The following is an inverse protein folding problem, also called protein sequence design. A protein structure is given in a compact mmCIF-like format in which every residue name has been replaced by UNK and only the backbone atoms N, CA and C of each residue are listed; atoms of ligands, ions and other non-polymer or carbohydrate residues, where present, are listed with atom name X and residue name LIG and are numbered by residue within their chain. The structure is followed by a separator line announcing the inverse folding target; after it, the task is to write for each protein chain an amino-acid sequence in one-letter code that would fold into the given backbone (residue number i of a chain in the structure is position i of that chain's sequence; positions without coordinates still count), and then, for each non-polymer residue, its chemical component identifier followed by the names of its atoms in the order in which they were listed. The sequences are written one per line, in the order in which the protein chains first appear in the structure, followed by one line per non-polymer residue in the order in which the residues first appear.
data_IF_097989962087
#
_entry.id   IF_097989962087
#
_cell.length_a   1.000
_cell.length_b   1.000
_cell.length_c   1.000
_cell.angle_alpha   90.00
_cell.angle_beta   90.00
_cell.angle_gamma   90.00
#
_symmetry.space_group_name_H-M   'P 1'
#
loop_
_entity.id
_entity.type
_entity.pdbx_description
1 polymer ?
#
# COMPACT_ATOMS: atom_id res chain seq x y z
N UNK A 1 13.27 -2.14 1.36
CA UNK A 1 12.34 -0.56 1.61
C UNK A 1 12.50 0.02 0.08
N UNK A 2 11.51 1.15 0.16
CA UNK A 2 11.58 1.40 -1.47
C UNK A 2 10.79 0.69 -2.58
N UNK A 3 9.61 -0.05 -1.63
CA UNK A 3 8.63 -0.91 -2.41
C UNK A 3 7.65 -0.12 -3.11
N UNK A 4 7.04 -0.12 -4.08
CA UNK A 4 5.54 0.66 -4.79
C UNK A 4 5.89 2.31 -5.41
N UNK A 5 7.51 2.28 -5.83
CA UNK A 5 8.07 3.33 -6.35
C UNK A 5 8.26 4.61 -5.63
N UNK A 6 8.04 4.39 -3.91
CA UNK A 6 7.42 5.61 -3.31
C UNK A 6 9.16 5.14 -2.40
N UNK A 7 10.13 6.42 -1.52
CA UNK A 7 10.78 6.14 -0.80
C UNK A 7 11.65 7.61 -0.53
N UNK A 8 12.55 7.37 0.88
CA UNK A 8 13.18 8.91 0.86
C UNK A 8 14.57 9.30 0.03
N UNK A 9 14.68 8.22 -0.94
CA UNK A 9 16.22 8.64 -1.67
C UNK A 9 16.04 8.23 -3.01
N UNK A 10 16.61 9.00 -4.05
CA UNK A 10 17.53 9.93 -3.63
C UNK A 10 16.61 11.55 -3.41
N UNK A 11 17.02 12.59 -2.84
CA UNK A 11 16.12 14.03 -2.26
C UNK A 11 17.54 14.83 -1.96
N UNK A 12 16.85 16.23 -3.06
CA UNK A 12 17.62 17.32 -2.54
C UNK A 12 17.19 18.09 -1.70
N UNK A 13 17.81 19.04 -0.77
CA UNK A 13 17.33 19.37 0.40
C UNK A 13 16.10 20.37 0.21
N UNK A 14 15.82 20.93 -0.77
CA UNK A 14 14.73 21.45 -0.97
C UNK A 14 13.56 20.72 -1.40
N UNK A 15 13.84 19.77 -1.39
CA UNK A 15 12.58 18.87 -2.18
C UNK A 15 11.99 17.90 -0.92
N UNK A 16 12.79 17.91 0.25
CA UNK A 16 12.29 17.00 1.39
C UNK A 16 11.03 17.27 2.08
N UNK A 17 10.81 18.78 2.39
CA UNK A 17 9.39 18.54 2.69
C UNK A 17 8.14 17.94 1.92
N UNK A 18 8.40 18.31 0.41
CA UNK A 18 7.66 17.76 0.06
C UNK A 18 7.53 15.79 -0.40
N UNK A 19 8.62 15.14 -0.16
CA UNK A 19 8.93 14.13 0.33
C UNK A 19 8.25 13.47 1.38
N UNK A 20 8.60 13.95 2.20
CA UNK A 20 8.07 13.50 3.65
C UNK A 20 6.38 13.41 3.37
N UNK A 21 5.65 14.73 2.71
CA UNK A 21 4.19 14.73 2.20
C UNK A 21 3.50 13.63 1.65
N UNK A 22 4.61 13.23 0.76
CA UNK A 22 3.76 12.05 0.02
C UNK A 22 4.26 10.62 0.84
N UNK A 23 5.43 10.45 1.80
CA UNK A 23 5.30 9.46 2.46
C UNK A 23 4.53 9.56 3.54
N UNK A 24 4.14 10.35 4.01
CA UNK A 24 2.58 10.79 5.10
C UNK A 24 1.69 10.15 4.28
N UNK A 25 1.23 10.51 3.09
CA UNK A 25 0.09 10.49 2.28
C UNK A 25 -0.44 8.99 2.12
N UNK A 26 1.03 8.52 1.43
CA UNK A 26 1.10 7.14 0.56
C UNK A 26 1.01 5.53 2.29
N UNK A 27 2.06 6.15 3.31
CA UNK A 27 2.38 4.83 4.07
C UNK A 27 1.27 5.67 5.30
N UNK A 28 0.40 6.50 5.28
CA UNK A 28 -0.30 6.83 6.44
C UNK A 28 1.09 6.69 8.10
N UNK A 29 2.14 7.78 7.50
CA UNK A 29 3.08 7.86 8.63
C UNK A 29 3.12 9.05 8.85
N UNK A 30 3.03 9.21 10.38
CA UNK A 30 2.74 11.01 10.58
C UNK A 30 4.12 11.75 9.99
N UNK A 31 3.63 13.12 9.72
CA UNK A 31 4.83 13.49 9.32
C UNK A 31 5.54 14.25 9.97
N UNK A 32 5.04 14.56 11.51
CA UNK A 32 5.51 14.87 12.66
C UNK A 32 6.65 13.68 12.81
N UNK A 33 6.43 12.50 12.45
CA UNK A 33 7.23 11.41 12.96
C UNK A 33 8.01 11.44 12.25
N UNK A 34 7.79 11.64 11.05
CA UNK A 34 8.78 11.75 9.69
C UNK A 34 9.97 12.86 10.03
N UNK A 35 9.20 14.20 10.40
CA UNK A 35 10.52 15.10 10.31
C UNK A 35 10.88 14.85 11.47
N UNK A 36 10.37 14.53 12.81
CA UNK A 36 11.63 13.88 13.68
C UNK A 36 12.23 12.44 13.83
N UNK A 37 12.35 11.75 13.24
CA UNK A 37 12.72 10.25 12.74
C UNK A 37 13.55 10.17 11.59
N UNK A 38 13.56 10.99 10.71
CA UNK A 38 14.83 11.17 9.48
C UNK A 38 15.68 12.54 10.20
N UNK A 39 16.91 11.21 10.20
CA UNK A 39 18.19 12.58 9.88
C UNK A 39 18.96 12.20 8.69
N UNK A 40 18.45 13.60 7.69
CA UNK A 40 19.16 13.66 6.18
C UNK A 40 20.27 13.54 6.49
N UNK A 41 20.91 12.06 6.01
CA UNK A 41 22.73 12.64 5.64
C UNK A 41 22.99 12.37 4.41
N UNK A 42 21.84 12.01 3.39
CA UNK A 42 22.30 12.07 2.03
C UNK A 42 21.94 12.69 1.62
N UNK A 43 21.71 13.05 -0.12
CA UNK A 43 21.44 13.52 -1.09
C UNK A 43 20.86 12.49 -2.44
N UNK A 44 22.19 11.60 -2.34
CA UNK A 44 21.84 10.48 -3.11
C UNK A 44 21.55 9.31 -3.04
N UNK A 45 21.47 8.28 -3.62
CA UNK A 45 21.05 6.47 -2.85
C UNK A 45 22.25 5.83 -2.42
N UNK A 46 23.27 5.99 -2.89
CA UNK A 46 24.82 5.56 -2.00
C UNK A 46 24.65 6.08 -1.09
N UNK A 47 25.03 7.15 -0.87
CA UNK A 47 24.82 7.87 0.49
C UNK A 47 23.51 7.31 1.53
N UNK A 48 22.63 7.48 0.89
CA UNK A 48 21.40 6.57 2.01
C UNK A 48 22.01 5.01 2.23
N UNK A 49 22.35 4.27 1.72
CA UNK A 49 22.78 3.01 2.16
C UNK A 49 23.83 3.39 2.80
N UNK A 50 25.04 3.82 2.62
CA UNK A 50 25.73 4.52 3.34
C UNK A 50 25.45 4.33 5.25
N UNK A 51 24.51 5.73 4.83
CA UNK A 51 23.77 5.97 6.18
C UNK A 51 23.20 4.78 6.64
N UNK A 52 22.60 3.71 5.98
CA UNK A 52 21.77 2.96 6.49
C UNK A 52 22.60 1.65 7.12
N UNK A 53 23.93 1.16 6.42
CA UNK A 53 25.22 0.06 6.84
C UNK A 53 25.47 1.63 8.57
N UNK A 54 25.94 2.40 8.29
CA UNK A 54 26.19 2.97 9.94
C UNK A 54 25.14 2.59 10.97
N UNK A 55 23.94 2.01 10.98
CA UNK A 55 23.06 1.98 11.83
C UNK A 55 22.88 0.38 12.27
N UNK A 56 22.67 0.26 13.70
CA UNK A 56 22.53 -0.70 14.36
C UNK A 56 21.39 -1.45 13.68
N UNK A 57 21.28 -2.76 13.27
CA UNK A 57 20.24 -2.97 12.41
C UNK A 57 19.88 -4.62 13.62
N UNK A 58 18.83 -5.02 13.80
CA UNK A 58 18.22 -5.80 14.25
C UNK A 58 17.98 -7.30 13.22
N UNK A 59 17.97 -6.98 11.80
CA UNK A 59 17.68 -7.71 10.56
C UNK A 59 18.42 -7.23 9.61
N UNK A 60 18.32 -7.91 8.51
CA UNK A 60 19.25 -7.77 6.90
C UNK A 60 18.19 -6.35 6.51
N UNK A 61 18.36 -5.60 5.83
CA UNK A 61 17.49 -4.80 4.76
C UNK A 61 17.85 -4.76 3.59
N UNK A 62 17.11 -5.32 2.73
CA UNK A 62 17.08 -4.52 1.49
C UNK A 62 16.60 -3.64 0.92
N UNK A 63 17.26 -2.58 0.11
CA UNK A 63 16.66 -1.54 -0.54
C UNK A 63 16.44 -1.55 -2.14
N UNK A 64 15.97 -0.93 -2.62
CA UNK A 64 15.20 -0.53 -4.17
C UNK A 64 15.01 0.77 -4.47
N UNK A 65 15.79 1.32 -5.34
CA UNK A 65 15.80 2.93 -5.62
C UNK A 65 14.19 3.10 -6.57
N UNK A 66 13.40 4.06 -5.52
CA UNK A 66 12.08 4.40 -5.77
C UNK A 66 11.97 5.74 -6.91
N UNK A 67 11.28 5.22 -8.20
CA UNK A 67 10.80 5.89 -9.27
C UNK A 67 10.49 6.85 -8.86
N UNK A 68 9.63 7.45 -7.86
CA UNK A 68 9.01 8.92 -7.50
C UNK A 68 9.75 9.91 -7.18
N UNK A 69 10.93 9.05 -6.18
CA UNK A 69 11.82 10.39 -5.68
C UNK A 69 12.98 10.35 -6.92
N UNK A 70 13.09 9.61 -8.00
CA UNK A 70 14.32 9.72 -8.72
C UNK A 70 13.46 10.59 -9.86
N UNK A 71 12.07 10.25 -10.42
CA UNK A 71 11.86 12.18 -11.20
C UNK A 71 11.62 12.93 -10.28
N UNK A 72 11.34 13.10 -9.38
CA UNK A 72 11.21 14.37 -8.21
C UNK A 72 12.81 15.04 -8.35
N UNK A 73 13.54 14.28 -8.13
CA UNK A 73 15.00 14.62 -7.57
C UNK A 73 15.60 15.21 -9.34
N UNK A 74 15.76 14.59 -10.55
CA UNK A 74 15.81 14.96 -11.84
C UNK A 74 15.23 16.29 -12.59
N UNK A 75 14.01 16.29 -12.35
CA UNK A 75 13.25 16.85 -12.78
C UNK A 75 12.54 18.46 -11.96
N UNK A 76 12.86 17.85 -11.05
CA UNK A 76 12.04 19.29 -9.95
C UNK A 76 10.99 18.88 -9.80
N UNK A 77 10.05 20.64 -10.00
CA UNK A 77 8.64 20.39 -10.29
C UNK A 77 7.80 20.13 -10.91
N UNK A 78 8.71 19.54 -12.35
CA UNK A 78 7.80 19.34 -13.44
C UNK A 78 7.72 17.70 -13.08
N UNK A 79 8.65 16.76 -12.02
CA UNK A 79 8.03 15.59 -11.73
C UNK A 79 7.35 15.56 -11.44
N UNK A 80 7.27 16.33 -10.24
CA UNK A 80 6.47 16.24 -8.71
C UNK A 80 4.99 16.54 -9.89
N UNK A 81 4.57 17.43 -10.91
CA UNK A 81 3.40 17.92 -11.62
C UNK A 81 2.91 17.12 -12.38
N UNK A 82 3.77 15.41 -12.86
CA UNK A 82 3.41 14.70 -13.93
C UNK A 82 4.16 15.09 -14.85
N UNK A 83 4.67 15.75 -15.65
CA UNK A 83 5.14 16.14 -17.00
C UNK A 83 5.44 15.32 -17.36
N UNK A 84 5.77 15.47 -18.76
CA UNK A 84 6.19 14.22 -19.64
C UNK A 84 7.96 14.23 -19.50
N UNK A 85 9.19 13.38 -19.24
CA UNK A 85 10.42 13.67 -19.06
C UNK A 85 11.17 13.84 -20.92
N UNK A 86 12.33 14.80 -20.78
CA UNK A 86 12.61 14.64 -22.13
C UNK A 86 13.67 13.69 -22.13
N UNK A 87 14.32 13.53 -22.98
CA UNK A 87 15.22 12.07 -23.48
C UNK A 87 16.01 12.34 -21.76
N UNK A 88 17.26 13.53 -22.27
CA UNK A 88 18.01 14.18 -21.23
C UNK A 88 17.47 13.77 -19.84
N UNK A 89 16.45 13.44 -19.70
CA UNK A 89 16.12 13.43 -18.05
C UNK A 89 15.74 12.16 -17.99
N UNK A 90 15.21 11.01 -18.74
CA UNK A 90 15.27 10.09 -19.13
C UNK A 90 16.71 9.29 -18.83
N UNK A 91 17.57 9.66 -19.34
CA UNK A 91 19.25 9.33 -19.33
C UNK A 91 19.30 9.79 -17.83
N UNK A 92 19.54 10.56 -17.29
CA UNK A 92 19.55 11.16 -15.81
C UNK A 92 19.24 10.38 -15.27
N UNK A 93 17.98 10.02 -15.06
CA UNK A 93 16.90 8.89 -14.19
C UNK A 93 17.85 7.48 -14.72
N UNK A 94 18.17 7.39 -15.50
CA UNK A 94 18.55 5.99 -15.90
C UNK A 94 20.08 5.23 -15.66
N UNK A 95 21.12 6.49 -15.02
CA UNK A 95 21.75 6.76 -14.96
C UNK A 95 22.04 6.86 -13.20
N UNK A 96 21.68 7.65 -12.11
CA UNK A 96 20.95 7.32 -10.81
C UNK A 96 20.51 5.59 -10.94
N UNK A 97 19.59 5.01 -11.35
CA UNK A 97 19.35 3.93 -11.52
C UNK A 97 20.43 2.83 -11.27
N UNK A 98 21.14 3.10 -12.12
CA UNK A 98 22.39 2.27 -12.71
C UNK A 98 23.51 2.09 -11.42
N UNK A 99 23.67 3.28 -10.92
CA UNK A 99 24.76 3.68 -9.60
C UNK A 99 23.77 3.17 -8.57
N UNK A 100 22.70 3.73 -7.95
CA UNK A 100 22.30 3.21 -6.92
C UNK A 100 21.97 1.13 -7.01
N UNK A 101 22.06 0.44 -7.92
CA UNK A 101 21.83 -0.84 -8.33
C UNK A 101 23.48 -0.90 -7.91
N UNK A 102 24.34 -0.70 -8.57
CA UNK A 102 26.03 -0.54 -8.24
C UNK A 102 26.28 -0.63 -6.75
N UNK A 103 25.95 0.63 -6.29
CA UNK A 103 26.33 0.61 -4.76
C UNK A 103 25.53 -0.10 -3.51
N UNK A 104 24.10 -1.15 -4.55
CA UNK A 104 23.81 -2.54 -3.44
C UNK A 104 22.54 -2.72 -3.50
N UNK A 105 21.84 -1.45 -4.07
CA UNK A 105 20.44 -1.53 -4.09
C UNK A 105 19.44 -2.52 -4.92
N UNK A 106 19.09 -3.07 -4.74
CA UNK A 106 18.49 -5.10 -5.15
C UNK A 106 17.73 -4.53 -6.24
N UNK A 107 16.56 -3.22 -6.64
CA UNK A 107 15.80 -3.41 -7.99
C UNK A 107 15.49 -1.95 -8.02
N UNK A 108 15.06 -1.51 -9.00
CA UNK A 108 14.06 -0.45 -9.08
C UNK A 108 12.68 -0.70 -9.58
N UNK A 109 11.40 0.10 -8.31
CA UNK A 109 10.80 0.14 -8.47
C UNK A 109 9.90 1.19 -8.99
N UNK A 110 8.30 0.76 -9.21
CA UNK A 110 7.60 2.10 -9.60
C UNK A 110 5.95 1.76 -9.52
N UNK A 111 5.49 3.11 -9.60
CA UNK A 111 3.93 2.61 -8.95
C UNK A 111 3.41 3.47 -10.24
N UNK A 112 1.84 2.68 -10.28
CA UNK A 112 0.89 3.35 -11.52
C UNK A 112 -0.58 2.18 -10.72
N UNK A 113 -0.50 3.10 -9.66
CA UNK A 113 -2.02 2.98 -9.10
C UNK A 113 -2.30 4.33 -8.62
N UNK A 114 -4.11 4.27 -8.93
CA UNK A 114 -4.31 5.92 -8.15
C UNK A 114 -4.52 5.88 -6.70
N UNK A 115 -4.18 4.74 -6.02
CA UNK A 115 -4.52 4.54 -4.13
C UNK A 115 -3.37 5.09 -3.87
N UNK A 116 -2.10 5.66 -4.68
CA UNK A 116 -0.59 5.91 -3.65
C UNK A 116 -1.16 7.47 -4.14
N UNK A 117 -1.48 8.22 -3.18
CA UNK A 117 -1.82 10.03 -3.33
C UNK A 117 -0.73 10.64 -1.98
N UNK A 118 -0.60 11.74 -2.17
CA UNK A 118 0.02 12.69 -1.19
C UNK A 118 -0.52 13.03 0.05
N UNK A 119 -0.35 13.21 1.04
CA UNK A 119 -1.36 14.46 1.91
C UNK A 119 -2.45 15.17 1.66
N UNK A 120 -1.88 15.85 0.61
CA UNK A 120 -2.87 16.83 -0.23
C UNK A 120 -3.77 16.20 -0.90
N UNK A 121 -3.45 14.72 -1.69
CA UNK A 121 -4.83 14.00 -1.84
C UNK A 121 -4.42 14.10 -3.82
N UNK A 122 -2.84 14.68 -4.33
CA UNK A 122 -2.50 14.59 -5.03
C UNK A 122 -1.40 13.21 -5.32
N UNK A 123 -1.54 12.57 -6.67
CA UNK A 123 -1.50 11.95 -7.01
C UNK A 123 0.17 10.98 -7.12
N UNK A 124 1.14 10.05 -7.01
CA UNK A 124 2.28 9.87 -7.04
C UNK A 124 2.96 11.04 -8.60
N UNK A 125 4.11 10.96 -8.44
CA UNK A 125 5.11 11.49 -9.62
C UNK A 125 5.26 10.35 -10.96
N UNK A 126 5.23 9.46 -10.56
CA UNK A 126 5.40 7.84 -11.12
C UNK A 126 4.20 7.06 -12.08
N UNK A 127 3.06 7.91 -11.55
CA UNK A 127 1.70 7.16 -11.90
C UNK A 127 0.92 7.09 -13.17
N UNK A 128 2.12 8.31 -14.18
CA UNK A 128 1.58 9.03 -15.31
C UNK A 128 2.81 8.65 -16.14
N UNK A 129 4.04 8.20 -15.92
CA UNK A 129 5.37 8.14 -16.59
C UNK A 129 5.20 7.53 -17.78
N UNK A 130 5.83 7.85 -18.71
CA UNK A 130 5.66 7.35 -19.99
C UNK A 130 6.17 5.81 -20.06
N UNK A 131 5.70 5.02 -21.28
CA UNK A 131 6.62 3.82 -21.53
C UNK A 131 8.16 4.16 -21.71
N UNK A 132 8.18 5.10 -22.73
CA UNK A 132 9.85 5.02 -23.43
C UNK A 132 10.44 5.31 -21.80
N UNK A 133 10.02 5.91 -20.87
CA UNK A 133 10.89 6.24 -19.81
C UNK A 133 11.43 5.35 -18.74
N UNK A 134 9.95 4.42 -18.38
CA UNK A 134 10.48 3.06 -17.85
C UNK A 134 10.82 1.77 -18.73
N UNK A 135 11.10 2.03 -19.69
CA UNK A 135 11.60 0.76 -20.62
C UNK A 135 13.04 1.23 -20.67
N UNK A 136 13.11 2.59 -20.95
CA UNK A 136 14.89 3.11 -21.03
C UNK A 136 15.47 2.80 -19.04
N UNK A 137 14.71 3.08 -18.49
CA UNK A 137 15.47 2.74 -17.11
C UNK A 137 15.74 1.54 -16.93
N UNK A 138 14.39 0.63 -17.41
CA UNK A 138 14.88 -0.90 -17.15
C UNK A 138 16.29 -1.36 -17.77
N UNK A 139 15.75 -0.97 -19.04
CA UNK A 139 17.45 -1.06 -20.01
C UNK A 139 18.49 -1.15 -19.72
N UNK A 140 18.84 0.49 -19.01
CA UNK A 140 20.31 0.43 -18.00
C UNK A 140 20.30 -0.66 -17.00
N UNK A 141 19.57 -1.38 -16.46
CA UNK A 141 20.13 -2.20 -16.00
C UNK A 141 20.47 -3.48 -16.31
N UNK A 142 20.04 -3.87 -17.35
CA UNK A 142 20.01 -4.63 -18.54
C UNK A 142 21.83 -4.60 -18.72
N UNK A 143 22.07 -3.47 -19.13
CA UNK A 143 23.39 -3.24 -19.56
C UNK A 143 24.79 -3.49 -18.29
N UNK A 144 24.25 -3.35 -16.61
CA UNK A 144 25.01 -3.77 -15.88
C UNK A 144 24.42 -5.44 -15.30
N UNK A 145 23.32 -5.61 -15.75
CA UNK A 145 23.10 -7.06 -15.82
C UNK A 145 22.79 -7.75 -13.94
N UNK A 146 22.77 -6.53 -13.44
CA UNK A 146 22.17 -6.17 -12.33
C UNK A 146 21.04 -6.02 -12.11
N UNK A 147 20.46 -6.05 -10.94
CA UNK A 147 19.03 -5.90 -10.10
C UNK A 147 17.76 -6.11 -10.70
N UNK A 148 16.76 -6.26 -10.13
CA UNK A 148 15.36 -6.27 -9.98
C UNK A 148 14.63 -5.44 -10.63
N UNK A 149 13.23 -5.99 -11.30
CA UNK A 149 12.26 -4.40 -11.15
C UNK A 149 11.21 -5.34 -10.61
N UNK A 150 10.01 -3.79 -10.17
CA UNK A 150 9.25 -4.21 -9.34
C UNK A 150 7.73 -2.97 -9.95
N UNK A 151 7.20 -3.56 -10.13
CA UNK A 151 5.94 -2.71 -10.78
C UNK A 151 4.33 -3.06 -9.58
N UNK A 152 3.66 -1.78 -9.77
CA UNK A 152 2.37 -2.01 -9.45
C UNK A 152 1.49 -1.10 -9.63
N UNK A 153 0.21 -1.75 -10.86
CA UNK A 153 -1.10 -1.07 -11.50
C UNK A 153 -2.12 -1.08 -11.05
N UNK A 154 -3.00 -0.01 -11.47
CA UNK A 154 -4.40 -0.62 -11.55
C UNK A 154 -4.59 -1.69 -12.22
N UNK A 155 -4.21 -1.72 -13.36
CA UNK A 155 -4.53 -2.18 -14.67
C UNK A 155 -5.59 -2.38 -15.45
N UNK A 156 -6.04 -1.13 -15.29
CA UNK A 156 -7.48 -0.73 -15.80
C UNK A 156 -7.85 -0.89 -17.23
N UNK A 157 -6.66 -0.68 -18.41
CA UNK A 157 -6.35 -0.92 -19.47
C UNK A 157 -5.43 -2.13 -19.10
N UNK A 158 -5.66 -3.71 -19.16
CA UNK A 158 -4.75 -4.59 -19.23
C UNK A 158 -3.71 -4.74 -20.26
N UNK A 159 -4.37 -4.68 -21.45
CA UNK A 159 -3.09 -4.70 -22.48
C UNK A 159 -2.27 -3.22 -22.59
N UNK A 160 -2.76 -2.18 -22.61
CA UNK A 160 -1.53 -1.55 -22.25
C UNK A 160 -0.70 -1.44 -21.37
N UNK A 161 -1.35 -1.87 -19.69
CA UNK A 161 -0.27 -1.58 -18.66
C UNK A 161 0.57 -3.11 -19.01
N UNK A 162 0.22 -3.89 -18.90
CA UNK A 162 0.95 -5.26 -18.64
C UNK A 162 2.05 -5.07 -20.02
N UNK A 163 1.70 -4.71 -20.67
CA UNK A 163 2.79 -4.23 -21.78
C UNK A 163 3.85 -3.82 -21.92
N UNK A 164 4.18 -2.50 -20.97
CA UNK A 164 5.02 -1.72 -20.40
C UNK A 164 5.93 -2.55 -19.61
N UNK A 165 5.39 -3.60 -18.26
CA UNK A 165 6.09 -3.72 -17.73
C UNK A 165 6.60 -5.30 -18.32
N UNK A 166 5.93 -5.88 -19.27
CA UNK A 166 7.08 -7.28 -20.14
C UNK A 166 7.66 -6.56 -21.19
N UNK A 167 7.57 -5.06 -21.81
CA UNK A 167 8.75 -4.41 -22.01
C UNK A 167 9.88 -4.24 -21.34
N UNK A 168 9.36 -3.79 -20.27
CA UNK A 168 10.27 -3.39 -19.17
C UNK A 168 11.69 -4.89 -19.10
N UNK A 169 10.99 -6.03 -18.91
CA UNK A 169 11.68 -7.19 -18.54
C UNK A 169 12.45 -7.56 -19.77
N UNK A 170 11.68 -7.96 -20.85
CA UNK A 170 12.41 -7.89 -22.46
C UNK A 170 13.18 -6.76 -23.11
N UNK A 171 13.37 -6.14 -22.70
CA UNK A 171 14.66 -5.19 -23.05
C UNK A 171 15.66 -4.94 -22.17
N UNK A 172 15.54 -5.44 -20.50
CA UNK A 172 16.22 -5.32 -19.97
C UNK A 172 17.09 -6.82 -19.87
N UNK A 173 15.92 -7.87 -20.16
CA UNK A 173 16.86 -9.18 -19.85
C UNK A 173 16.89 -9.63 -17.79
N UNK A 174 16.34 -8.50 -17.67
CA UNK A 174 15.80 -8.29 -15.77
C UNK A 174 14.89 -9.00 -15.38
N UNK A 175 14.55 -9.79 -14.12
CA UNK A 175 13.40 -10.67 -13.82
C UNK A 175 12.12 -9.06 -13.35
N UNK A 176 11.10 -8.92 -13.27
CA UNK A 176 10.11 -8.38 -13.00
C UNK A 176 8.75 -9.15 -12.14
N UNK A 177 8.77 -8.30 -10.89
CA UNK A 177 7.34 -8.68 -9.95
C UNK A 177 6.52 -7.57 -10.11
N UNK A 178 5.28 -8.22 -10.35
CA UNK A 178 4.23 -7.26 -10.06
C UNK A 178 2.93 -7.90 -9.15
N UNK A 179 2.33 -6.74 -8.21
CA UNK A 179 1.32 -6.76 -7.85
C UNK A 179 0.47 -8.04 -8.08
N UNK A 180 0.10 -8.66 -7.25
CA UNK A 180 -1.46 -9.86 -8.07
C UNK A 180 -1.96 -9.99 -6.19
N UNK A 181 -3.49 -9.71 -6.53
CA UNK A 181 -4.53 -9.22 -5.28
C UNK A 181 -5.79 -9.26 -6.03
N UNK A 182 -6.96 -9.97 -5.77
CA UNK A 182 -8.13 -10.12 -6.19
C UNK A 182 -8.83 -8.91 -4.91
N UNK A 183 -9.98 -8.04 -6.22
CA UNK A 183 -10.58 -7.07 -5.71
C UNK A 183 -11.53 -7.57 -6.16
N UNK A 184 -12.64 -6.79 -4.92
CA UNK A 184 -14.09 -7.18 -4.75
C UNK A 184 -15.28 -6.70 -6.63
N UNK A 185 -14.91 -5.87 -6.60
CA UNK A 185 -15.00 -4.79 -7.75
C UNK A 185 -14.90 -5.46 -8.96
N UNK A 186 -13.39 -6.31 -8.79
CA UNK A 186 -13.09 -7.34 -10.19
C UNK A 186 -12.70 -8.37 -10.09
N UNK A 187 -14.02 -9.12 -9.56
CA UNK A 187 -13.59 -10.56 -9.38
C UNK A 187 -11.99 -11.73 -9.77
N UNK A 188 -12.36 -11.04 -11.00
CA UNK A 188 -11.53 -12.02 -12.33
C UNK A 188 -10.29 -11.47 -12.56
N UNK A 189 -10.11 -10.08 -12.51
CA UNK A 189 -8.90 -9.77 -13.11
C UNK A 189 -7.42 -10.29 -12.66
N UNK A 190 -6.95 -10.75 -11.56
CA UNK A 190 -6.11 -11.17 -10.96
C UNK A 190 -5.75 -12.88 -11.83
N UNK A 191 -6.76 -13.16 -12.13
CA UNK A 191 -6.74 -14.58 -13.24
C UNK A 191 -5.94 -13.75 -14.92
N UNK A 192 -6.55 -12.68 -15.05
CA UNK A 192 -6.41 -12.22 -16.60
C UNK A 192 -4.45 -11.74 -16.39
N UNK A 193 -4.19 -11.40 -14.89
CA UNK A 193 -2.87 -11.10 -14.71
C UNK A 193 -1.83 -12.34 -14.61
N UNK A 194 -2.10 -13.54 -14.17
CA UNK A 194 -1.47 -14.81 -13.89
C UNK A 194 -1.36 -15.35 -15.60
N UNK A 195 -2.55 -15.61 -16.48
CA UNK A 195 -2.52 -15.88 -17.43
C UNK A 195 -1.37 -14.95 -18.21
N UNK A 196 -1.54 -13.74 -17.89
CA UNK A 196 -0.57 -12.61 -18.80
C UNK A 196 1.09 -13.14 -18.29
N UNK A 197 1.14 -13.35 -17.07
CA UNK A 197 2.28 -13.65 -16.60
C UNK A 197 3.19 -15.36 -17.34
N UNK A 198 2.19 -16.41 -17.08
CA UNK A 198 2.50 -17.47 -17.74
C UNK A 198 2.52 -17.26 -19.32
N UNK A 199 2.13 -16.36 -20.39
CA UNK A 199 2.39 -16.41 -21.55
C UNK A 199 3.84 -15.46 -21.52
N UNK A 200 3.91 -14.51 -20.67
CA UNK A 200 5.31 -14.02 -21.09
C UNK A 200 6.28 -14.75 -20.58
N UNK A 201 6.42 -15.56 -19.54
CA UNK A 201 7.04 -17.08 -18.99
C UNK A 201 7.38 -17.76 -20.66
N UNK A 202 6.16 -17.87 -20.81
CA UNK A 202 6.19 -19.06 -22.17
C UNK A 202 7.24 -18.41 -23.25
N UNK A 203 7.12 -17.26 -23.58
CA UNK A 203 8.01 -16.43 -24.15
C UNK A 203 9.74 -16.31 -24.00
N UNK A 204 9.90 -16.44 -22.71
CA UNK A 204 10.97 -16.35 -22.06
C UNK A 204 11.63 -15.40 -21.57
N UNK A 205 10.45 -14.19 -20.86
CA UNK A 205 10.08 -13.08 -20.28
C UNK A 205 10.18 -13.28 -18.67
N UNK A 206 11.19 -13.08 -17.98
CA UNK A 206 11.16 -13.21 -16.43
C UNK A 206 9.98 -12.60 -15.47
N UNK A 207 8.91 -12.65 -15.74
CA UNK A 207 8.05 -11.90 -14.82
C UNK A 207 7.22 -12.89 -13.64
N UNK A 208 7.19 -12.03 -12.89
CA UNK A 208 6.25 -12.89 -11.38
C UNK A 208 5.14 -12.23 -11.06
N UNK A 209 4.31 -13.08 -10.49
CA UNK A 209 3.59 -12.54 -9.36
C UNK A 209 4.04 -12.43 -8.62
N UNK A 210 3.68 -10.81 -7.73
CA UNK A 210 3.93 -10.78 -6.03
C UNK A 210 2.71 -10.67 -5.46
N UNK A 211 2.66 -11.97 -4.51
CA UNK A 211 1.58 -12.02 -3.64
C UNK A 211 1.25 -11.54 -1.97
N UNK A 212 0.44 -11.56 -1.53
CA UNK A 212 0.23 -11.28 -0.10
C UNK A 212 0.07 -12.78 0.35
N UNK A 213 0.55 -13.13 1.41
CA UNK A 213 0.25 -14.36 2.21
C UNK A 213 -1.10 -14.73 3.02
N UNK A 214 -1.79 -13.74 2.66
CA UNK A 214 -3.48 -13.34 3.55
C UNK A 214 -3.59 -12.18 2.70
N UNK A 215 -5.01 -12.06 3.02
CA UNK A 215 -6.22 -10.71 2.88
C UNK A 215 -5.05 -9.31 3.56
N UNK A 216 -5.09 -8.71 2.61
CA UNK A 216 -4.29 -7.42 2.72
C UNK A 216 -5.80 -6.93 2.59
N UNK A 217 -5.49 -6.12 4.58
CA UNK A 217 -6.61 -5.83 6.03
C UNK A 217 -6.10 -5.16 6.57
N UNK A 218 -7.45 -3.90 6.92
CA UNK A 218 -7.53 -2.58 7.15
C UNK A 218 -7.83 -2.91 9.00
N UNK A 219 -7.23 -2.57 10.06
CA UNK A 219 -7.48 -2.90 11.18
C UNK A 219 -8.07 -1.29 11.97
N UNK A 220 -9.60 -1.24 11.80
CA UNK A 220 -10.24 -0.32 12.42
C UNK A 220 -10.52 -0.25 14.00
N UNK A 221 -10.55 1.00 14.52
CA UNK A 221 -10.51 1.29 16.11
C UNK A 221 -10.19 2.39 16.45
N UNK A 222 -11.10 2.50 17.97
CA UNK A 222 -10.88 4.02 18.22
C UNK A 222 -9.87 4.43 18.59
N UNK A 223 -8.61 3.50 18.23
CA UNK A 223 -7.02 4.26 18.49
C UNK A 223 -6.48 3.79 16.77
N UNK A 224 -7.39 3.86 15.78
CA UNK A 224 -6.96 3.66 14.73
C UNK A 224 -7.30 4.78 13.48
N UNK A 225 -6.80 4.69 12.49
CA UNK A 225 -7.44 6.17 11.67
C UNK A 225 -8.61 6.21 11.34
N UNK A 226 -9.04 4.91 11.29
CA UNK A 226 -10.59 4.83 10.63
C UNK A 226 -11.54 3.80 11.75
N UNK A 227 -12.85 4.19 11.82
CA UNK A 227 -13.75 3.19 12.37
C UNK A 227 -14.96 3.18 11.98
N UNK A 228 -15.72 2.57 11.54
CA UNK A 228 -17.46 2.45 10.70
C UNK A 228 -17.92 3.78 11.16
N UNK A 229 -17.40 4.81 12.34
CA UNK A 229 -18.51 5.52 12.73
C UNK A 229 -17.59 6.97 12.39
N UNK A 230 -16.51 6.85 11.94
CA UNK A 230 -15.73 7.73 11.51
C UNK A 230 -16.19 9.20 10.62
N UNK A 231 -17.02 9.07 10.16
CA UNK A 231 -17.71 10.17 9.23
C UNK A 231 -19.33 10.03 9.53
N UNK A 232 -19.62 10.00 10.76
CA UNK A 232 -20.82 9.99 11.75
C UNK A 232 -20.84 11.62 12.40
N UNK A 233 -21.86 12.15 12.24
CA UNK A 233 -21.68 13.37 12.87
C UNK A 233 -21.49 13.98 14.54
N UNK A 234 -22.28 13.06 15.09
CA UNK A 234 -22.00 13.01 16.45
C UNK A 234 -20.38 12.23 17.05
N UNK A 235 -19.65 11.68 15.82
CA UNK A 235 -18.27 11.34 16.22
C UNK A 235 -17.10 12.36 16.13
N UNK A 236 -17.61 12.55 15.06
CA UNK A 236 -16.39 13.88 14.75
C UNK A 236 -15.67 14.71 15.94
N UNK A 237 -16.46 15.50 16.68
CA UNK A 237 -15.98 15.84 18.10
C UNK A 237 -15.73 15.36 18.70
N UNK A 238 -16.16 13.95 19.16
CA UNK A 238 -15.39 12.84 19.85
C UNK A 238 -14.43 12.62 19.47
N UNK A 239 -14.28 12.27 18.39
CA UNK A 239 -12.36 11.75 17.38
C UNK A 239 -11.34 13.04 18.12
N UNK A 240 -11.43 13.82 18.28
CA UNK A 240 -10.65 14.69 18.99
C UNK A 240 -10.33 14.69 20.30
N UNK A 241 -10.71 13.99 21.21
CA UNK A 241 -10.90 13.44 22.58
C UNK A 241 -9.71 12.72 22.78
N UNK A 242 -9.23 12.47 24.15
CA UNK A 242 -8.53 11.14 24.52
C UNK A 242 -9.10 9.78 24.34
N UNK A 243 -8.63 8.32 24.40
CA UNK A 243 -9.50 7.93 24.09
C UNK A 243 -10.18 7.34 25.19
N UNK A 244 -9.75 7.48 26.86
CA UNK A 244 -10.51 7.33 28.32
C UNK A 244 -12.39 8.07 28.07
N UNK A 245 -11.86 9.54 27.55
CA UNK A 245 -13.10 9.73 27.19
C UNK A 245 -13.69 9.66 26.00
N UNK A 246 -13.37 9.14 25.22
CA UNK A 246 -14.63 8.91 23.54
C UNK A 246 -14.63 7.42 24.16
N UNK A 247 -14.49 6.49 25.34
CA UNK A 247 -14.98 5.58 26.15
C UNK A 247 -16.17 5.59 26.89
N UNK A 248 -15.67 6.59 27.43
CA UNK A 248 -16.46 7.43 28.85
C UNK A 248 -17.83 8.22 28.09
N UNK A 249 -17.64 8.59 26.92
CA UNK A 249 -19.17 9.63 26.62
C UNK A 249 -20.42 8.07 25.35
N UNK A 250 -19.06 7.13 24.84
CA UNK A 250 -19.77 6.10 24.02
C UNK A 250 -20.52 5.13 24.96
N UNK A 251 -20.03 5.14 25.49
CA UNK A 251 -21.03 4.07 27.53
C UNK A 251 -22.27 4.78 27.84
N UNK A 252 -22.74 6.19 27.12
CA UNK A 252 -23.66 6.85 27.28
C UNK A 252 -24.78 6.32 26.63
N UNK A 253 -25.78 5.43 27.09
CA UNK A 253 -26.79 4.77 25.80
C UNK A 253 -27.62 6.13 25.18
N UNK A 254 -27.68 6.92 25.77
CA UNK A 254 -28.07 8.61 24.60
C UNK A 254 -27.34 8.61 24.01
N UNK A 255 -26.13 8.64 24.08
CA UNK A 255 -25.16 8.82 22.61
C UNK A 255 -24.87 7.62 21.86
N UNK A 256 -25.36 6.62 22.41
CA UNK A 256 -25.59 5.49 21.18
C UNK A 256 -26.39 5.64 20.87
N UNK A 257 -27.89 6.02 21.11
CA UNK A 257 -29.19 5.86 20.59
C UNK A 257 -28.56 7.03 19.22
N UNK A 258 -28.37 8.03 19.98
CA UNK A 258 -27.97 9.39 18.72
C UNK A 258 -27.15 8.90 17.70
N UNK A 259 -26.22 8.46 17.71
CA UNK A 259 -24.77 8.10 16.97
C UNK A 259 -25.41 7.08 16.12
N UNK A 260 -26.31 6.23 16.71
CA UNK A 260 -27.15 4.68 15.67
C UNK A 260 -28.43 5.58 14.90
N UNK A 261 -28.67 6.64 15.29
CA UNK A 261 -29.94 7.46 14.59
C UNK A 261 -29.33 7.89 13.15
N UNK A 262 -27.79 8.30 13.07
CA UNK A 262 -27.54 9.27 12.31
C UNK A 262 -27.07 8.13 10.94
N UNK A 263 -26.69 9.34 10.00
CA UNK A 263 -25.77 8.52 8.55
C UNK A 263 -24.78 9.13 8.58
N UNK A 264 -23.94 8.48 8.03
CA UNK A 264 -22.63 9.00 7.61
C UNK A 264 -22.27 10.17 6.86
N UNK A 265 -21.45 11.04 6.64
CA UNK A 265 -21.08 12.19 5.42
C UNK A 265 -20.21 11.48 4.80
N UNK A 266 -20.81 11.72 3.27
CA UNK A 266 -20.28 11.36 2.33
C UNK A 266 -19.20 12.10 2.26
N UNK A 267 -18.19 11.51 1.35
CA UNK A 267 -16.66 12.38 1.70
C UNK A 267 -16.52 12.00 0.33
N UNK A 268 -16.88 11.69 -0.88
CA UNK A 268 -16.69 11.38 -2.07
C UNK A 268 -15.70 10.51 -2.15
N UNK A 269 -15.05 9.20 -1.50
CA UNK A 269 -14.28 8.75 -2.03
C UNK A 269 -14.60 6.84 -1.51
N UNK A 270 -15.16 6.52 -3.00
CA UNK A 270 -15.33 5.56 -2.44
C UNK A 270 -15.00 4.29 -2.16
N UNK A 271 -13.93 4.25 -2.28
CA UNK A 271 -12.91 2.90 -1.33
C UNK A 271 -13.09 3.00 0.30
N UNK A 272 -13.07 4.41 0.53
CA UNK A 272 -13.50 4.93 2.10
C UNK A 272 -14.97 4.52 2.52
N UNK A 273 -15.79 4.91 1.69
CA UNK A 273 -17.32 3.97 1.99
C UNK A 273 -17.22 2.80 2.37
N UNK A 274 -16.31 1.71 1.42
CA UNK A 274 -16.41 0.62 1.36
C UNK A 274 -15.63 0.11 2.28
N UNK A 275 -14.96 1.03 2.68
CA UNK A 275 -13.65 0.08 4.55
C UNK A 275 -14.90 0.37 5.15
N UNK A 276 -15.74 1.64 5.37
CA UNK A 276 -16.49 2.09 6.92
C UNK A 276 -17.72 1.67 6.80
N UNK A 277 -17.81 0.94 5.98
CA UNK A 277 -19.97 0.79 5.25
C UNK A 277 -20.03 -0.81 5.31
N UNK A 278 -19.21 -1.64 4.99
CA UNK A 278 -19.34 -2.85 4.62
C UNK A 278 -19.20 -3.46 5.79
N UNK A 279 -20.29 -3.85 6.91
CA UNK A 279 -20.29 -4.47 7.61
C UNK A 279 -20.25 -5.99 7.82
N UNK A 280 -20.80 -6.52 6.59
CA UNK A 280 -20.67 -8.24 6.10
C UNK A 280 -19.04 -8.55 6.24
N UNK A 281 -18.11 -7.40 6.03
CA UNK A 281 -16.88 -7.94 5.90
C UNK A 281 -16.32 -7.14 7.20
N UNK A 282 -16.60 -6.88 8.07
CA UNK A 282 -16.14 -6.24 9.58
C UNK A 282 -16.17 -7.77 10.45
N UNK A 283 -15.02 -7.89 10.91
CA UNK A 283 -14.82 -8.95 11.96
C UNK A 283 -14.36 -8.42 13.05
N UNK A 284 -14.56 -8.94 14.72
CA UNK A 284 -13.36 -8.93 15.69
C UNK A 284 -12.25 -9.64 15.42
N UNK A 285 -11.06 -8.79 15.11
CA UNK A 285 -9.60 -9.12 14.84
C UNK A 285 -9.34 -10.38 15.82
N UNK A 286 -9.68 -10.53 17.24
CA UNK A 286 -9.86 -11.70 17.84
C UNK A 286 -8.25 -11.79 18.80
N UNK A 287 -7.78 -12.55 19.61
CA UNK A 287 -6.68 -12.88 20.57
C UNK A 287 -6.69 -14.40 20.46
N UNK A 288 -5.92 -14.72 19.99
CA UNK A 288 -4.98 -14.68 18.95
C UNK A 288 -5.49 -13.89 18.08
N UNK A 289 -5.25 -12.88 16.96
CA UNK A 289 -5.56 -12.13 15.99
C UNK A 289 -5.84 -13.34 15.03
N UNK A 290 -7.59 -12.93 14.12
CA UNK A 290 -7.87 -13.81 13.32
C UNK A 290 -8.03 -13.20 12.12
N UNK A 291 -6.87 -13.46 10.71
CA UNK A 291 -7.14 -13.61 9.77
C UNK A 291 -7.62 -14.09 8.35
N UNK A 292 -8.29 -14.78 8.78
CA UNK A 292 -9.32 -15.58 8.06
C UNK A 292 -10.80 -15.94 8.93
N UNK A 293 -11.41 -14.91 9.10
CA UNK A 293 -12.61 -15.34 9.81
C UNK A 293 -13.58 -15.67 8.82
N UNK A 294 -14.06 -16.72 9.22
CA UNK A 294 -15.54 -17.33 8.70
C UNK A 294 -16.60 -16.16 8.06
N UNK A 295 -17.41 -15.99 7.52
CA UNK A 295 -17.72 -14.95 6.68
C UNK A 295 -19.51 -15.10 7.75
N UNK A 296 -19.88 -16.10 8.80
CA UNK A 296 -20.86 -16.20 10.04
C UNK A 296 -20.34 -15.28 11.08
N UNK A 297 -19.23 -14.73 10.68
CA UNK A 297 -18.82 -14.12 11.86
C UNK A 297 -18.68 -12.56 11.90
N UNK A 298 -19.08 -12.50 10.61
CA UNK A 298 -19.15 -11.06 9.91
C UNK A 298 -20.08 -9.99 11.18
N UNK A 299 -20.07 -8.83 11.00
CA UNK A 299 -21.07 -7.73 12.40
C UNK A 299 -22.50 -8.02 11.54
N UNK A 300 -22.39 -8.25 10.03
CA UNK A 300 -23.76 -8.17 9.76
C UNK A 300 -24.45 -9.24 10.38
N UNK A 301 -23.74 -10.92 9.61
CA UNK A 301 -23.84 -12.26 10.31
C UNK A 301 -25.04 -12.24 11.97
N UNK A 302 -23.49 -12.05 12.58
CA UNK A 302 -23.77 -11.30 14.23
C UNK A 302 -25.28 -10.97 14.39
N UNK A 303 -25.25 -9.44 13.91
CA UNK A 303 -26.30 -8.99 14.08
C UNK A 303 -27.57 -9.35 13.43
N UNK A 304 -28.14 -10.08 12.17
CA UNK A 304 -29.24 -10.92 11.87
C UNK A 304 -29.07 -12.26 13.11
N UNK A 305 -28.24 -12.56 13.75
CA UNK A 305 -28.53 -13.35 14.53
C UNK A 305 -29.18 -13.00 15.71
N UNK A 306 -28.57 -11.56 16.36
CA UNK A 306 -28.81 -11.18 17.52
C UNK A 306 -30.15 -10.34 17.20
N UNK A 307 -30.63 -10.19 16.23
CA UNK A 307 -32.02 -9.16 15.40
C UNK A 307 -31.72 -7.48 16.47
N UNK A 308 -30.21 -7.36 16.08
CA UNK A 308 -29.80 -5.66 16.29
C UNK A 308 -29.61 -5.15 14.57
N UNK A 309 -28.61 -3.92 14.78
CA UNK A 309 -27.97 -3.59 13.47
C UNK A 309 -26.78 -3.93 13.59
N UNK A 310 -25.72 -4.08 12.69
CA UNK A 310 -24.67 -4.67 12.28
C UNK A 310 -23.88 -3.29 13.30
N UNK A 311 -24.54 -1.91 12.65
CA UNK A 311 -23.37 -0.87 13.35
C UNK A 311 -23.49 -1.22 15.29
N UNK A 312 -24.63 -1.89 15.65
CA UNK A 312 -24.58 -1.94 17.23
C UNK A 312 -23.49 -2.97 17.32
N UNK A 313 -23.44 -3.73 16.74
CA UNK A 313 -22.67 -4.62 17.04
C UNK A 313 -21.14 -4.04 16.78
N UNK A 314 -20.32 -3.67 16.21
CA UNK A 314 -19.87 -2.67 15.27
C UNK A 314 -19.43 -1.66 17.22
N UNK A 315 -20.48 -0.60 16.90
CA UNK A 315 -20.41 -0.04 18.59
C UNK A 315 -19.63 -0.54 19.81
N UNK A 316 -20.97 -1.67 20.17
CA UNK A 316 -20.24 -3.19 20.87
C UNK A 316 -18.50 -3.36 21.46
N UNK A 317 -18.71 -3.44 19.54
CA UNK A 317 -16.57 -4.72 19.53
C UNK A 317 -16.35 -3.04 19.38
N UNK A 318 -16.07 -2.11 19.18
CA UNK A 318 -15.39 -0.61 19.35
C UNK A 318 -15.20 -0.50 21.17
N UNK A 319 -16.01 -0.74 22.18
CA UNK A 319 -15.85 -0.25 23.39
C UNK A 319 -15.33 -1.54 24.66
N UNK A 320 -15.17 -2.83 23.66
CA UNK A 320 -14.38 -4.05 24.28
C UNK A 320 -13.18 -3.37 24.18
N UNK A 321 -12.57 -3.90 25.53
CA UNK A 321 -10.83 -3.59 26.00
C UNK A 321 -10.66 -1.91 26.16
N UNK A 322 -11.59 -1.85 26.77
CA UNK A 322 -11.24 -0.18 27.14
C UNK A 322 -11.10 1.15 26.03
N UNK A 323 -11.81 0.24 24.83
CA UNK A 323 -11.43 0.65 23.60
C UNK A 323 -10.35 0.64 22.55
N UNK A 324 -9.84 -0.23 23.08
CA UNK A 324 -8.46 -0.63 22.50
C UNK A 324 -8.75 -2.13 21.76
N UNK A 325 -10.10 -2.33 21.36
CA UNK A 325 -10.38 -3.68 20.28
C UNK A 325 -10.24 -3.23 19.25
N UNK A 326 -9.90 -4.04 18.19
CA UNK A 326 -9.55 -3.69 16.70
C UNK A 326 -10.19 -4.52 16.13
N UNK A 327 -11.18 -3.94 15.05
CA UNK A 327 -11.81 -4.89 14.45
C UNK A 327 -11.00 -4.83 12.95
N UNK A 328 -11.01 -5.85 12.02
CA UNK A 328 -10.76 -6.12 10.90
C UNK A 328 -11.34 -6.63 9.75
N UNK A 329 -11.17 -5.46 8.40
CA UNK A 329 -11.52 -5.73 7.86
C UNK A 329 -10.53 -5.98 6.17
N UNK A 330 -11.24 -7.15 6.09
CA UNK A 330 -10.22 -7.48 4.60
C UNK A 330 -10.47 -6.89 3.52
N UNK A 331 -9.91 -6.13 2.85
CA UNK A 331 -9.82 -5.38 1.86
C UNK A 331 -9.75 -5.92 0.45
N UNK A 332 -8.59 -7.11 0.22
CA UNK A 332 -8.68 -7.62 -0.94
C UNK A 332 -8.16 -9.08 -0.34
N UNK A 333 -8.58 -9.93 -1.47
CA UNK A 333 -7.99 -11.28 -1.54
C UNK A 333 -9.19 -12.18 -0.44
N UNK A 334 -10.18 -11.67 -0.09
CA UNK A 334 -11.43 -12.42 0.39
C UNK A 334 -13.16 -12.24 0.10
N UNK A 335 -12.98 -12.27 -1.41
CA UNK A 335 -14.31 -12.23 -1.53
C UNK A 335 -15.29 -13.98 -1.79
N UNK A 336 -14.23 -14.98 -1.48
CA UNK A 336 -14.76 -16.38 -1.49
C UNK A 336 -15.15 -16.17 0.12
N UNK A 337 -14.47 -15.62 0.98
CA UNK A 337 -15.30 -15.25 2.49
C UNK A 337 -13.40 -16.57 3.30
N UNK A 338 -12.74 -16.49 2.73
CA UNK A 338 -11.74 -17.15 3.22
C UNK A 338 -10.33 -17.48 2.32
N UNK A 339 -9.44 -18.07 2.56
CA UNK A 339 -7.74 -17.70 1.45
C UNK A 339 -7.50 -18.65 0.23
N UNK A 340 -8.65 -19.10 0.18
CA UNK A 340 -8.50 -19.98 -1.03
C UNK A 340 -7.83 -19.77 -2.28
N UNK A 341 -8.67 -17.69 -2.98
CA UNK A 341 -8.10 -17.18 -3.64
C UNK A 341 -5.94 -16.94 -3.99
N UNK A 342 -5.80 -16.67 -2.43
CA UNK A 342 -4.46 -16.43 -1.94
C UNK A 342 -3.66 -17.75 -2.04
N UNK A 343 -4.17 -19.42 -1.63
CA UNK A 343 -3.79 -20.20 -1.75
C UNK A 343 -3.54 -20.31 -3.08
N UNK A 344 -4.56 -20.55 -3.84
CA UNK A 344 -4.13 -20.27 -5.65
C UNK A 344 -3.25 -19.62 -6.23
N UNK A 345 -3.26 -18.52 -5.71
CA UNK A 345 -2.11 -17.45 -6.33
C UNK A 345 -0.93 -18.04 -5.90
N UNK A 346 -0.99 -18.21 -4.95
CA UNK A 346 0.64 -18.98 -4.18
C UNK A 346 1.06 -19.80 -4.72
N UNK A 347 0.33 -20.76 -5.14
CA UNK A 347 0.64 -22.37 -5.78
C UNK A 347 1.04 -22.26 -7.23
N UNK A 348 0.77 -20.58 -7.71
CA UNK A 348 1.14 -20.52 -9.18
C UNK A 348 2.39 -20.67 -9.59
N UNK A 349 2.96 -21.25 -10.54
CA UNK A 349 4.31 -21.44 -10.94
C UNK A 349 5.03 -20.31 -10.60
N UNK A 350 4.72 -19.32 -11.12
CA UNK A 350 5.34 -17.81 -11.36
C UNK A 350 5.32 -16.70 -10.60
N UNK A 351 4.55 -17.50 -8.75
CA UNK A 351 4.03 -16.19 -8.00
C UNK A 351 5.02 -16.65 -7.09
N UNK A 352 5.79 -15.62 -6.01
CA UNK A 352 6.36 -15.41 -4.76
C UNK A 352 5.69 -14.64 -3.61
N UNK A 353 5.61 -14.94 -2.51
CA UNK A 353 5.15 -14.34 -1.71
C UNK A 353 5.55 -12.70 -1.68
N UNK A 354 5.09 -11.95 -0.87
CA UNK A 354 5.49 -10.95 -0.84
C UNK A 354 4.57 -9.64 -0.26
N UNK A 355 4.38 -8.50 -0.44
CA UNK A 355 3.33 -7.32 -0.28
C UNK A 355 3.49 -7.13 1.36
N UNK A 356 4.73 -7.16 2.13
CA UNK A 356 4.18 -7.18 3.14
C UNK A 356 4.71 -5.33 3.84
N UNK A 357 3.65 -4.38 4.55
CA UNK A 357 3.93 -3.35 4.49
C UNK A 357 4.15 -3.02 5.98
N UNK A 358 4.91 -3.64 6.66
CA UNK A 358 5.52 -3.73 8.16
C UNK A 358 6.20 -2.16 8.49
N UNK A 359 5.12 -1.61 9.07
CA UNK A 359 6.15 -0.46 9.65
C UNK A 359 5.37 0.56 8.61
N UNK A 360 5.00 0.77 7.47
CA UNK A 360 3.96 1.28 7.23
C UNK A 360 2.17 1.59 7.81
N UNK A 361 1.43 2.37 7.07
CA UNK A 361 -0.15 2.22 7.43
C UNK A 361 -0.29 2.55 8.96
N UNK A 362 0.35 3.07 9.67
CA UNK A 362 0.32 2.80 11.20
C UNK A 362 -0.59 2.90 11.97
N UNK A 363 -1.82 3.88 11.20
CA UNK A 363 -3.20 3.72 11.99
C UNK A 363 -3.91 2.79 11.34
N UNK A 364 -3.71 2.09 10.22
CA UNK A 364 -4.47 1.39 9.28
C UNK A 364 -4.00 -0.21 9.10
N UNK A 365 -2.74 -0.74 9.23
CA UNK A 365 -2.19 -2.00 8.61
C UNK A 365 -1.66 -2.21 9.89
N UNK A 366 -1.29 -3.55 9.77
CA UNK A 366 -0.35 -4.40 10.51
C UNK A 366 0.24 -5.61 10.11
N UNK A 367 1.17 -6.12 9.12
CA UNK A 367 1.91 -6.52 8.36
C UNK A 367 3.62 -6.98 9.33
N UNK A 368 3.38 -7.08 10.19
CA UNK A 368 4.50 -7.38 10.79
C UNK A 368 4.91 -9.20 10.27
N UNK A 369 3.18 -9.80 10.38
CA UNK A 369 3.39 -11.21 10.45
C UNK A 369 3.60 -11.79 8.60
N UNK A 370 4.24 -10.78 7.68
CA UNK A 370 4.21 -11.25 6.94
C UNK A 370 5.83 -11.69 6.61
N UNK A 371 6.08 -12.75 6.00
CA UNK A 371 7.64 -12.85 5.48
C UNK A 371 7.99 -11.64 4.53
N UNK A 372 9.00 -11.17 5.01
CA UNK A 372 9.89 -10.42 3.96
C UNK A 372 10.43 -10.76 3.40
N UNK A 373 10.45 -11.40 1.68
CA UNK A 373 11.30 -12.62 1.19
C UNK A 373 12.28 -11.87 0.53
#
# INVERSE_FOLDING_TARGET
MGNCGVGFSPCKPEERDWLISLMEGVEDIPGTALHEGINWQWESFPEYLDTLEGKPLAIDVGTQIPHGAVRAYVMGQRGIDREEASQEEIEQMSQIVKEAIEAGAFGFSTSRTEKHKDSSGALTPSITAHKNELVSIAKSLGEIKSGVLQGISDFYDFETEFNIFKEMSESSGRPISITVEQMDQRPDWWHQLLDGIEEAQGEGINMYGQVPPRATGINMGLTATLNPFTFYPSFYELSKQSLEEKVATMKDPAFKEKLLSEDPVSIGNPLVDEITQSFNKMFRLGEPANYEPEPDASFEAIAKKQNISPQEVAYDCLLEKEGKALIYHPLFNYLPGNLDYVERMLNHPYSISGLGDAGAHCGAISDASFPTT
#
